data_IF_192554087036
#
_entry.id   IF_192554087036
#
_cell.length_a   1.000
_cell.length_b   1.000
_cell.length_c   1.000
_cell.angle_alpha   90.00
_cell.angle_beta   90.00
_cell.angle_gamma   90.00
#
_symmetry.space_group_name_H-M   'P 1'
#
loop_
_entity.id
_entity.type
_entity.pdbx_description
1 polymer ?
#
# COMPACT_ATOMS: atom_id res chain seq x y z
N UNK A 1 15.10 18.30 -11.28
CA UNK A 1 14.23 18.63 -10.15
C UNK A 1 14.92 18.83 -8.88
N UNK A 2 15.38 18.06 -8.66
CA UNK A 2 16.59 18.07 -7.09
C UNK A 2 17.57 18.96 -7.68
N UNK A 3 18.05 19.79 -8.65
CA UNK A 3 19.16 20.75 -9.00
C UNK A 3 18.19 22.08 -8.70
N UNK A 4 16.96 22.02 -9.02
CA UNK A 4 16.07 23.15 -9.01
C UNK A 4 15.35 23.68 -7.78
N UNK A 5 15.30 22.83 -7.42
CA UNK A 5 14.71 23.43 -5.76
C UNK A 5 16.28 23.26 -4.66
N UNK A 6 16.40 24.46 -4.54
CA UNK A 6 17.22 25.02 -3.06
C UNK A 6 17.06 24.42 -1.72
N UNK A 7 16.26 23.23 -1.82
CA UNK A 7 15.99 22.38 -0.90
C UNK A 7 16.91 21.64 -0.19
N UNK A 8 17.70 22.09 0.70
CA UNK A 8 18.45 21.19 1.19
C UNK A 8 17.97 19.87 1.65
N UNK A 9 18.93 18.47 0.92
CA UNK A 9 19.06 17.32 1.13
C UNK A 9 18.89 17.00 2.43
N UNK A 10 17.51 16.53 3.08
CA UNK A 10 17.25 16.63 4.37
C UNK A 10 16.99 15.08 4.82
N UNK A 11 18.35 14.92 5.87
CA UNK A 11 18.30 13.07 6.59
C UNK A 11 16.84 12.75 6.30
N UNK A 12 15.76 12.83 6.05
CA UNK A 12 14.26 12.48 6.17
C UNK A 12 14.38 11.58 5.03
N UNK A 13 15.47 12.04 3.55
CA UNK A 13 14.95 11.10 2.71
C UNK A 13 15.78 9.56 2.85
N UNK A 14 15.92 9.89 3.95
CA UNK A 14 16.53 8.48 4.36
C UNK A 14 15.56 7.63 4.86
N UNK A 15 14.67 8.31 5.46
CA UNK A 15 13.19 7.58 5.65
C UNK A 15 12.22 6.67 4.82
N UNK A 16 12.47 6.99 3.80
CA UNK A 16 11.80 6.36 2.18
C UNK A 16 12.35 4.96 2.16
N UNK A 17 13.47 4.50 2.20
CA UNK A 17 14.16 3.24 2.56
C UNK A 17 12.97 2.53 3.36
N UNK A 18 13.22 2.34 4.71
CA UNK A 18 12.29 1.69 5.09
C UNK A 18 10.73 1.55 4.60
N UNK A 19 10.53 2.79 4.58
CA UNK A 19 8.76 2.87 3.96
C UNK A 19 8.59 2.38 2.65
N UNK A 20 9.53 1.83 1.46
CA UNK A 20 9.61 1.27 0.55
C UNK A 20 9.37 -0.15 0.95
N UNK A 21 10.36 -0.64 2.29
CA UNK A 21 10.81 -1.74 2.43
C UNK A 21 8.74 -2.47 3.12
N UNK A 22 8.57 -1.48 3.97
CA UNK A 22 7.43 -1.89 4.46
C UNK A 22 6.29 -2.19 3.27
N UNK A 23 6.09 -1.25 2.79
CA UNK A 23 5.38 -1.19 1.52
C UNK A 23 5.06 -2.44 0.56
N UNK A 24 6.49 -2.73 0.39
CA UNK A 24 6.91 -4.02 -0.25
C UNK A 24 6.45 -5.12 0.50
N UNK A 25 7.01 -5.11 1.32
CA UNK A 25 6.23 -6.53 1.86
C UNK A 25 4.49 -6.99 2.08
N UNK A 26 3.76 -5.73 2.02
CA UNK A 26 2.55 -5.47 2.25
C UNK A 26 2.13 -5.42 0.36
N UNK A 27 2.18 -5.69 0.22
CA UNK A 27 2.34 -5.51 -1.70
C UNK A 27 2.23 -6.76 -2.10
N UNK A 28 3.75 -7.51 -1.63
CA UNK A 28 4.23 -9.13 -1.83
C UNK A 28 2.94 -9.80 -1.07
N UNK A 29 2.84 -10.06 0.03
CA UNK A 29 1.68 -10.49 1.02
C UNK A 29 0.39 -10.26 0.39
N UNK A 30 -0.12 -9.05 0.00
CA UNK A 30 -1.51 -8.99 -0.61
C UNK A 30 -1.57 -9.85 -1.98
N UNK A 31 -0.48 -9.66 -3.26
CA UNK A 31 -0.20 -10.62 -4.44
C UNK A 31 -0.13 -11.93 -4.20
N UNK A 32 0.24 -12.46 -3.08
CA UNK A 32 -0.16 -13.58 -2.64
C UNK A 32 -1.32 -14.29 -2.61
N UNK A 33 -1.91 -13.52 -1.85
CA UNK A 33 -3.41 -13.66 -1.51
C UNK A 33 -4.11 -13.81 -2.62
N UNK A 34 -3.74 -13.04 -3.44
CA UNK A 34 -4.67 -12.63 -5.29
C UNK A 34 -4.17 -13.77 -5.62
N UNK A 35 -2.73 -14.04 -6.07
CA UNK A 35 -2.21 -15.18 -6.89
C UNK A 35 -3.05 -16.38 -6.59
N UNK A 36 -3.40 -16.92 -4.74
CA UNK A 36 -3.44 -17.87 -4.84
C UNK A 36 -5.55 -18.12 -5.31
N UNK A 37 -5.83 -17.09 -4.96
CA UNK A 37 -7.05 -17.05 -5.18
C UNK A 37 -7.58 -17.36 -6.68
N UNK A 38 -6.70 -16.60 -7.58
CA UNK A 38 -6.83 -16.10 -9.17
C UNK A 38 -6.37 -17.92 -9.47
N UNK A 39 -5.30 -18.57 -9.20
CA UNK A 39 -5.40 -19.76 -9.53
C UNK A 39 -6.36 -20.48 -9.36
N UNK A 40 -7.04 -20.24 -8.02
CA UNK A 40 -8.51 -21.19 -7.93
C UNK A 40 -9.63 -20.75 -8.77
N UNK A 41 -9.73 -19.44 -9.09
CA UNK A 41 -10.59 -19.11 -10.48
C UNK A 41 -10.04 -18.02 -11.70
N UNK A 42 -9.39 -18.76 -12.88
CA UNK A 42 -8.70 -18.48 -13.39
C UNK A 42 -9.56 -17.14 -13.97
N UNK A 43 -10.41 -17.42 -14.38
CA UNK A 43 -12.21 -15.79 -14.78
C UNK A 43 -11.75 -14.62 -14.12
N UNK A 44 -10.69 -14.83 -12.51
CA UNK A 44 -10.78 -13.56 -11.83
C UNK A 44 -9.83 -12.63 -12.17
N UNK A 45 -8.59 -13.48 -12.72
CA UNK A 45 -7.63 -12.21 -13.16
C UNK A 45 -8.04 -11.22 -13.65
N UNK A 46 -8.66 -10.78 -15.11
CA UNK A 46 -9.17 -9.62 -15.39
C UNK A 46 -10.01 -8.72 -14.57
N UNK A 47 -11.16 -9.72 -13.45
CA UNK A 47 -11.91 -8.77 -12.70
C UNK A 47 -10.79 -7.86 -11.51
N UNK A 48 -9.50 -8.94 -11.01
CA UNK A 48 -8.83 -8.21 -9.71
C UNK A 48 -7.92 -7.07 -10.84
N UNK A 49 -7.72 -6.54 -11.61
CA UNK A 49 -6.76 -5.98 -12.76
C UNK A 49 -7.63 -4.89 -13.00
N UNK A 50 -9.60 -4.81 -12.99
CA UNK A 50 -10.41 -3.85 -13.05
C UNK A 50 -10.94 -3.24 -11.41
N UNK A 51 -10.56 -3.87 -10.65
CA UNK A 51 -10.67 -3.47 -9.38
C UNK A 51 -9.51 -2.60 -8.87
N UNK A 52 -8.23 -3.29 -8.72
CA UNK A 52 -6.75 -2.18 -8.92
C UNK A 52 -7.02 -1.24 -9.62
N UNK A 53 -7.87 -0.86 -10.89
CA UNK A 53 -7.80 0.07 -11.61
C UNK A 53 -8.90 1.29 -10.73
N UNK A 54 -10.08 0.65 -10.52
CA UNK A 54 -10.77 1.25 -9.96
C UNK A 54 -10.45 1.87 -8.51
N UNK A 55 -9.58 1.16 -7.54
CA UNK A 55 -8.74 1.34 -6.43
C UNK A 55 -7.72 2.64 -6.66
N UNK A 56 -7.13 2.70 -7.46
CA UNK A 56 -6.19 3.53 -8.01
C UNK A 56 -7.23 5.30 -7.61
N UNK A 57 -8.29 5.09 -8.74
CA UNK A 57 -8.86 6.28 -8.65
C UNK A 57 -9.49 6.71 -7.20
N UNK A 58 -10.01 6.21 -6.22
CA UNK A 58 -10.60 6.05 -4.99
C UNK A 58 -9.32 6.26 -3.87
N UNK A 59 -8.10 6.21 -4.37
CA UNK A 59 -6.88 6.49 -3.41
C UNK A 59 -6.79 7.63 -3.74
N UNK A 60 -6.18 8.85 -2.89
CA UNK A 60 -5.62 9.69 -2.53
C UNK A 60 -4.42 9.62 -3.48
N UNK A 61 -4.17 9.58 -4.55
CA UNK A 61 -2.46 9.29 -5.59
C UNK A 61 -2.69 10.56 -6.13
N UNK A 62 -3.61 10.71 -7.03
CA UNK A 62 -4.50 12.10 -7.51
C UNK A 62 -4.86 13.29 -6.77
N UNK A 63 -5.18 12.98 -5.63
CA UNK A 63 -5.78 14.43 -5.29
C UNK A 63 -5.26 14.63 -3.97
N UNK A 64 -4.98 15.35 -3.27
CA UNK A 64 -4.50 15.22 -2.05
C UNK A 64 -5.56 15.95 -1.17
N UNK A 65 -5.50 15.69 0.29
CA UNK A 65 -6.14 15.31 1.09
C UNK A 65 -6.61 17.11 1.71
N UNK A 66 -5.61 17.95 1.39
CA UNK A 66 -5.98 19.13 2.00
C UNK A 66 -6.91 19.91 1.07
N UNK A 67 -7.37 19.27 -0.56
CA UNK A 67 -7.85 19.77 -1.50
C UNK A 67 -9.54 19.52 -0.78
N UNK A 68 -10.14 18.59 0.28
CA UNK A 68 -11.03 18.33 0.50
C UNK A 68 -12.23 19.26 1.50
N UNK A 69 -13.09 20.00 1.36
CA UNK A 69 -13.53 20.48 2.19
C UNK A 69 -14.26 19.66 3.63
N UNK A 70 -13.68 20.50 5.06
CA UNK A 70 -13.34 20.69 6.36
C UNK A 70 -14.25 19.03 6.93
N UNK A 71 -14.76 18.75 6.39
CA UNK A 71 -16.31 17.82 7.00
C UNK A 71 -16.11 16.26 5.87
N UNK A 72 -14.97 16.33 5.05
CA UNK A 72 -14.77 15.33 4.06
C UNK A 72 -13.00 14.72 4.01
N UNK A 73 -12.17 15.05 5.18
CA UNK A 73 -10.64 14.89 5.43
C UNK A 73 -11.32 13.49 6.09
N UNK A 74 -12.00 13.26 7.25
CA UNK A 74 -12.32 11.95 8.00
C UNK A 74 -12.48 11.26 7.30
N UNK A 75 -13.18 11.03 5.93
CA UNK A 75 -13.07 10.13 5.12
C UNK A 75 -12.58 9.25 4.77
N UNK A 76 -10.95 9.94 4.33
CA UNK A 76 -9.46 9.81 3.95
C UNK A 76 -8.70 9.16 4.71
N UNK A 77 -9.05 9.69 5.77
CA UNK A 77 -8.51 8.53 6.84
C UNK A 77 -8.99 7.14 7.26
N UNK A 78 -9.71 6.87 6.72
CA UNK A 78 -10.48 5.03 7.05
C UNK A 78 -9.56 4.53 5.86
N UNK A 79 -9.21 4.77 4.81
CA UNK A 79 -8.53 4.83 3.42
C UNK A 79 -7.16 3.65 3.67
N UNK A 80 -6.86 2.88 4.03
CA UNK A 80 -5.96 1.88 3.90
C UNK A 80 -4.64 2.21 3.52
N UNK A 81 -5.09 2.34 1.87
CA UNK A 81 -3.97 2.92 1.14
C UNK A 81 -2.97 4.16 1.29
N UNK A 82 -4.26 5.12 2.01
CA UNK A 82 -3.97 6.40 1.85
C UNK A 82 -2.26 6.19 2.97
N UNK A 83 -2.27 5.80 4.08
CA UNK A 83 -1.49 5.39 4.61
C UNK A 83 -0.06 5.01 4.40
N UNK A 84 0.06 4.15 3.18
CA UNK A 84 1.10 3.22 2.63
C UNK A 84 1.30 4.83 1.61
N UNK A 85 0.14 5.81 1.13
CA UNK A 85 0.90 6.46 0.31
C UNK A 85 1.24 7.51 0.95
N UNK A 86 0.99 7.90 1.78
CA UNK A 86 1.77 9.13 2.59
C UNK A 86 2.80 9.18 3.28
N UNK A 87 3.32 7.48 3.70
CA UNK A 87 4.39 7.26 4.50
C UNK A 87 5.64 7.03 3.21
N UNK A 88 5.05 6.92 2.08
CA UNK A 88 6.06 7.74 0.88
C UNK A 88 6.14 8.29 0.13
N UNK A 89 5.41 9.11 0.13
CA UNK A 89 5.34 10.89 0.33
C UNK A 89 6.11 11.86 0.41
N UNK A 90 5.64 11.57 1.64
CA UNK A 90 6.76 12.65 3.33
C UNK A 90 7.91 12.83 2.79
N UNK A 91 8.55 11.72 2.72
CA UNK A 91 9.86 11.54 3.00
C UNK A 91 10.82 12.42 1.17
N UNK A 92 9.82 12.10 0.56
CA UNK A 92 10.15 12.89 -0.83
C UNK A 92 9.91 14.12 -0.83
N UNK A 93 8.67 14.80 0.16
CA UNK A 93 9.15 15.95 0.02
C UNK A 93 9.52 16.64 1.00
N UNK A 94 10.41 15.79 1.56
CA UNK A 94 11.63 16.51 2.87
C UNK A 94 10.81 16.32 3.98
N UNK A 95 9.70 16.01 4.29
CA UNK A 95 8.85 15.99 5.36
C UNK A 95 8.91 14.95 6.25
N UNK A 96 8.67 14.70 7.90
CA UNK A 96 8.52 13.22 8.79
C UNK A 96 7.14 12.57 8.43
N UNK A 97 6.71 11.72 8.27
CA UNK A 97 5.85 11.07 8.56
C UNK A 97 5.41 10.69 9.55
N UNK A 98 4.22 11.03 9.95
CA UNK A 98 3.69 11.32 11.47
C UNK A 98 3.21 9.69 12.24
N UNK A 99 4.07 9.59 13.62
CA UNK A 99 4.11 8.15 13.80
C UNK A 99 2.90 7.50 13.76
N UNK A 100 1.69 8.17 13.71
CA UNK A 100 0.49 7.48 13.32
C UNK A 100 0.47 6.75 11.89
N UNK A 101 1.15 7.11 10.79
CA UNK A 101 1.24 6.73 9.71
C UNK A 101 1.92 5.36 9.78
N UNK A 102 2.86 5.71 10.88
CA UNK A 102 4.10 4.14 10.69
C UNK A 102 3.34 3.10 11.72
N UNK A 103 2.66 3.52 13.06
CA UNK A 103 2.07 2.61 13.33
C UNK A 103 0.58 1.57 12.36
N UNK A 104 0.13 2.28 11.66
CA UNK A 104 -1.17 1.70 10.90
C UNK A 104 -0.70 1.12 9.55
N UNK A 105 0.59 1.74 9.11
CA UNK A 105 0.94 1.13 8.01
C UNK A 105 2.12 -0.60 8.50
N UNK A 106 2.82 -0.40 9.60
CA UNK A 106 3.08 -1.28 10.27
C UNK A 106 2.08 -2.52 10.73
N UNK A 107 1.56 -2.41 11.06
CA UNK A 107 0.09 -2.95 11.50
C UNK A 107 -0.16 -3.97 10.75
N UNK A 108 -1.18 -3.13 9.46
CA UNK A 108 -1.52 -3.76 8.62
C UNK A 108 -0.88 -4.50 7.17
N UNK A 109 0.54 -4.28 7.33
CA UNK A 109 1.87 -5.30 6.89
C UNK A 109 1.65 -6.36 7.90
N UNK A 110 1.81 -6.54 8.72
CA UNK A 110 1.59 -7.36 9.39
C UNK A 110 0.46 -8.36 9.73
N UNK A 111 -0.92 -8.01 9.46
CA UNK A 111 -1.70 -8.50 9.34
C UNK A 111 -1.82 -9.09 7.90
N UNK A 112 -1.67 -8.22 7.25
CA UNK A 112 -1.27 -8.73 5.52
C UNK A 112 -0.21 -9.82 5.39
N UNK A 113 0.53 -10.00 6.07
CA UNK A 113 1.66 -11.28 6.19
C UNK A 113 1.17 -12.32 6.81
N UNK A 114 0.89 -12.03 7.83
CA UNK A 114 0.35 -13.06 8.31
C UNK A 114 -0.95 -13.90 7.85
N UNK A 115 -2.07 -13.37 7.53
CA UNK A 115 -3.14 -13.34 6.55
C UNK A 115 -2.73 -14.49 5.31
N UNK A 116 -1.50 -14.00 5.07
CA UNK A 116 -1.21 -14.48 3.37
C UNK A 116 -0.67 -15.79 3.42
N UNK A 117 0.48 -15.42 4.67
CA UNK A 117 1.03 -16.93 5.17
C UNK A 117 0.43 -18.34 5.90
N UNK A 118 -1.00 -17.72 5.97
CA UNK A 118 -1.69 -18.91 6.66
C UNK A 118 -2.72 -19.19 5.42
N UNK A 119 -2.98 -18.33 4.52
CA UNK A 119 -3.41 -18.93 3.42
C UNK A 119 -2.46 -19.62 2.32
N UNK A 120 -1.51 -19.08 1.94
CA UNK A 120 -0.35 -19.85 1.51
C UNK A 120 -0.33 -21.59 2.41
N UNK A 121 -0.19 -21.61 3.56
CA UNK A 121 -0.38 -22.52 4.39
C UNK A 121 -1.27 -23.48 4.32
N UNK A 122 -2.52 -23.30 4.11
CA UNK A 122 -3.57 -24.34 4.12
C UNK A 122 -4.10 -24.88 2.27
N UNK A 123 -3.48 -23.52 1.52
CA UNK A 123 -4.02 -23.96 0.20
C UNK A 123 -2.85 -24.40 -0.22
N UNK A 124 -1.50 -24.43 0.15
CA UNK A 124 -0.18 -25.33 -0.61
C UNK A 124 -0.59 -26.15 -1.19
N UNK A 125 -1.11 -27.27 -0.80
CA UNK A 125 -1.41 -28.86 -0.88
C UNK A 125 -2.30 -28.85 -2.54
N UNK A 126 -3.28 -27.70 -2.27
CA UNK A 126 -4.22 -27.51 -3.58
C UNK A 126 -3.76 -26.60 -4.53
N UNK A 127 -3.04 -25.96 -4.68
CA UNK A 127 -2.49 -25.24 -5.77
C UNK A 127 -2.12 -26.37 -7.23
N UNK A 128 -1.28 -27.40 -6.50
CA UNK A 128 -0.81 -28.00 -7.92
C UNK A 128 -2.06 -28.48 -8.60
N UNK A 129 -3.27 -28.86 -8.04
CA UNK A 129 -4.71 -29.04 -8.64
C UNK A 129 -5.52 -28.39 -9.23
N UNK A 130 -5.12 -27.08 -9.04
CA UNK A 130 -5.44 -25.80 -9.46
C UNK A 130 -4.66 -25.24 -11.12
N UNK A 131 -3.84 -24.89 -11.00
CA UNK A 131 -2.74 -25.09 -12.44
C UNK A 131 -3.03 -26.27 -13.55
#
# INVERSE_FOLDING_TARGET
VIFFTNTSVNLDILLFIPAIIITSISLISTGMILAIFCTRYRDMGPVVQSVVTLCFFITPIIWTSEQLPKGRKEFVDYNIFYYFMEMLRKPLMGTVPDVTIWFYTIITSIIMLMVSTLVLTKYRSRIVYWL
#
